data_IF_522072342297
#
_entry.id   IF_522072342297
#
_cell.length_a   1.000
_cell.length_b   1.000
_cell.length_c   1.000
_cell.angle_alpha   90.00
_cell.angle_beta   90.00
_cell.angle_gamma   90.00
#
_symmetry.space_group_name_H-M   'P 1'
#
loop_
_entity.id
_entity.type
_entity.pdbx_description
1 polymer ?
#
# COMPACT_ATOMS: atom_id res chain seq x y z
N UNK A 1 -3.87 6.43 6.03
CA UNK A 1 -3.93 6.37 4.96
C UNK A 1 -5.38 6.03 4.20
N UNK A 2 -6.17 6.94 3.88
CA UNK A 2 -7.85 6.44 3.24
C UNK A 2 -7.80 6.63 1.56
N UNK A 3 -9.42 6.77 1.32
CA UNK A 3 -9.90 7.17 -0.03
C UNK A 3 -9.37 8.46 -0.73
N UNK A 4 -9.42 9.64 -0.04
CA UNK A 4 -9.46 10.57 0.05
C UNK A 4 -7.80 11.12 -0.31
N UNK A 5 -6.45 10.25 0.04
CA UNK A 5 -5.53 10.77 0.03
C UNK A 5 -4.46 9.49 -0.91
N UNK A 6 -5.61 8.37 -1.39
CA UNK A 6 -4.78 7.27 -1.85
C UNK A 6 -4.27 7.69 -3.07
N UNK A 7 -2.81 7.70 -4.04
CA UNK A 7 -3.12 7.92 -5.43
C UNK A 7 -3.86 6.07 -6.53
N UNK A 8 -4.11 6.70 -7.14
CA UNK A 8 -4.69 4.94 -7.91
C UNK A 8 -3.34 4.93 -9.41
N UNK A 9 -2.95 3.73 -9.11
CA UNK A 9 -1.99 3.70 -10.69
C UNK A 9 -3.11 4.00 -11.81
N UNK A 10 -2.66 4.16 -13.06
CA UNK A 10 -3.54 3.58 -14.31
C UNK A 10 -4.54 2.76 -14.98
N UNK A 11 -4.37 1.64 -14.02
CA UNK A 11 -4.55 0.09 -14.04
C UNK A 11 -6.04 0.46 -13.03
N UNK A 12 -6.39 1.33 -12.07
CA UNK A 12 -7.72 1.40 -11.21
C UNK A 12 -7.26 1.40 -10.11
N UNK A 13 -5.95 0.48 -9.78
CA UNK A 13 -5.66 -0.19 -8.20
C UNK A 13 -5.17 0.69 -7.87
N UNK A 14 -4.63 0.44 -6.36
CA UNK A 14 -4.14 0.97 -5.56
C UNK A 14 -2.91 -0.03 -5.20
N UNK A 15 -1.35 0.56 -4.90
CA UNK A 15 -0.41 0.01 -4.66
C UNK A 15 -0.21 0.45 -3.12
N UNK A 16 -0.11 -0.15 -2.20
CA UNK A 16 0.33 0.30 -0.84
C UNK A 16 1.74 -0.13 -0.54
N UNK A 17 2.98 0.64 -0.23
CA UNK A 17 3.78 0.77 0.52
C UNK A 17 4.42 0.38 1.79
N UNK A 18 5.00 -0.27 2.23
CA UNK A 18 5.29 -0.41 3.54
C UNK A 18 6.54 -1.14 3.53
N UNK A 19 7.23 0.36 4.14
CA UNK A 19 8.81 0.42 4.48
C UNK A 19 9.48 1.31 5.73
N UNK A 20 10.68 1.12 6.12
CA UNK A 20 11.00 1.51 7.13
C UNK A 20 11.58 3.00 6.46
N UNK A 21 12.14 3.08 5.53
CA UNK A 21 12.37 5.00 4.94
C UNK A 21 12.01 4.71 3.86
N UNK A 22 11.80 6.23 3.18
CA UNK A 22 11.18 6.74 1.98
C UNK A 22 11.38 6.01 0.73
N UNK A 23 10.78 5.56 0.42
CA UNK A 23 10.64 4.99 -1.43
C UNK A 23 10.69 5.75 -2.30
N UNK A 24 10.22 7.26 -2.04
CA UNK A 24 9.92 7.98 -2.95
C UNK A 24 8.50 7.74 -3.64
N UNK A 25 7.73 6.82 -3.10
CA UNK A 25 6.52 6.70 -4.21
C UNK A 25 5.53 6.73 -3.01
N UNK A 26 3.95 7.29 -3.71
CA UNK A 26 2.90 7.45 -3.44
C UNK A 26 2.72 6.40 -2.21
N UNK A 27 1.61 6.80 -1.37
CA UNK A 27 0.85 5.63 -0.66
C UNK A 27 1.66 4.88 0.16
N UNK A 28 2.83 5.37 0.73
CA UNK A 28 3.84 5.17 1.46
C UNK A 28 2.96 4.81 3.00
N UNK A 29 3.51 3.65 3.90
CA UNK A 29 3.09 3.77 4.93
C UNK A 29 4.47 3.30 6.11
N UNK A 30 4.88 4.05 7.09
CA UNK A 30 6.30 4.23 7.45
C UNK A 30 5.88 3.41 8.50
N UNK A 31 7.19 2.28 9.22
CA UNK A 31 6.68 1.55 10.15
C UNK A 31 7.15 1.51 11.09
N UNK A 32 7.28 3.22 11.63
CA UNK A 32 7.42 3.94 12.60
C UNK A 32 8.36 2.81 13.74
N UNK A 33 9.74 2.28 12.98
CA UNK A 33 10.88 1.15 13.64
C UNK A 33 10.12 0.00 13.81
N UNK A 34 8.79 -0.13 14.00
CA UNK A 34 8.48 -1.54 14.59
C UNK A 34 8.74 -2.72 13.86
N UNK A 35 9.62 -3.58 13.95
CA UNK A 35 10.04 -4.78 13.28
C UNK A 35 8.69 -5.87 13.00
N UNK A 36 7.61 -5.64 13.19
CA UNK A 36 6.53 -6.68 13.28
C UNK A 36 5.27 -5.65 13.55
N UNK A 37 3.97 -6.16 12.72
CA UNK A 37 2.95 -5.71 13.54
C UNK A 37 1.46 -6.10 12.34
N UNK A 38 0.55 -5.68 12.37
CA UNK A 38 -0.71 -5.53 11.58
C UNK A 38 -0.97 -4.55 10.82
N UNK A 39 -1.78 -4.90 9.42
CA UNK A 39 -2.38 -3.91 8.35
C UNK A 39 -4.06 -4.38 8.38
N UNK A 40 -4.67 -3.63 8.37
CA UNK A 40 -5.77 -3.45 8.72
C UNK A 40 -6.53 -2.83 7.28
N UNK A 41 -7.07 -3.85 6.21
CA UNK A 41 -7.85 -3.02 5.18
C UNK A 41 -9.28 -2.51 5.56
N UNK A 42 -9.73 -2.00 5.59
CA UNK A 42 -11.21 -1.41 5.61
C UNK A 42 -12.01 -1.05 4.40
N UNK A 43 -13.24 -1.64 4.41
CA UNK A 43 -14.30 -1.50 2.88
C UNK A 43 -15.94 -0.68 3.67
N UNK A 44 -15.80 0.35 3.57
CA UNK A 44 -17.01 0.88 4.09
C UNK A 44 -18.74 0.56 2.98
N UNK A 45 -19.25 0.44 3.43
CA UNK A 45 -20.47 0.51 2.95
C UNK A 45 -20.54 -0.27 1.32
N UNK A 46 -19.65 -1.04 0.96
CA UNK A 46 -19.39 -1.98 -0.30
C UNK A 46 -20.60 -2.08 -0.73
N UNK A 47 -21.14 -2.36 -1.55
CA UNK A 47 -22.60 -3.03 -2.56
C UNK A 47 -21.60 -4.35 -3.60
N UNK A 48 -20.73 -3.71 -3.73
CA UNK A 48 -19.62 -4.80 -4.70
C UNK A 48 -18.68 -6.08 -4.39
N UNK A 49 -18.52 -6.71 -4.76
CA UNK A 49 -17.21 -8.02 -4.30
C UNK A 49 -16.10 -6.95 -3.89
N UNK A 50 -15.37 -7.36 -2.76
CA UNK A 50 -14.23 -6.84 -1.60
C UNK A 50 -12.73 -7.01 -2.87
N UNK A 51 -11.82 -6.19 -2.88
CA UNK A 51 -11.03 -6.58 -3.96
C UNK A 51 -10.27 -7.70 -2.62
N UNK A 52 -9.41 -8.50 -3.42
CA UNK A 52 -8.28 -9.50 -2.41
C UNK A 52 -7.23 -8.30 -2.77
N UNK A 53 -6.36 -8.67 -1.91
CA UNK A 53 -4.91 -7.67 -2.09
C UNK A 53 -3.89 -9.08 -2.21
N UNK A 54 -3.22 -8.79 -2.93
CA UNK A 54 -1.98 -9.87 -3.31
C UNK A 54 -0.79 -8.59 -2.59
N UNK A 55 -0.05 -9.70 -2.42
CA UNK A 55 1.00 -8.81 -1.21
C UNK A 55 2.57 -9.85 -1.35
N UNK A 56 3.36 -8.91 -1.72
CA UNK A 56 4.87 -9.95 -1.58
C UNK A 56 5.88 -8.56 -0.91
N UNK A 57 6.79 -9.42 -0.85
CA UNK A 57 8.41 -8.65 0.39
C UNK A 57 9.22 -8.21 -0.98
N UNK A 58 9.51 -7.17 -1.11
CA UNK A 58 10.79 -6.78 -1.97
C UNK A 58 11.86 -6.07 -1.69
N UNK A 59 13.07 -6.00 -2.28
CA UNK A 59 13.96 -5.48 -1.17
C UNK A 59 13.56 -3.62 -1.73
N UNK A 60 14.36 -2.95 -0.83
CA UNK A 60 13.44 -1.34 -0.51
C UNK A 60 13.88 -0.72 -1.58
N UNK A 61 15.16 -0.61 -2.22
CA UNK A 61 15.55 0.25 -3.78
C UNK A 61 14.96 -0.34 -4.97
N UNK A 62 14.34 -1.71 -4.96
CA UNK A 62 13.34 -2.45 -6.14
C UNK A 62 12.16 -1.58 -5.96
N UNK A 63 11.16 -1.08 -4.95
CA UNK A 63 9.96 -0.27 -5.19
C UNK A 63 9.76 0.48 -5.85
N UNK A 64 10.78 1.52 -6.51
CA UNK A 64 10.61 2.45 -7.70
C UNK A 64 9.83 1.80 -8.91
N UNK A 65 10.82 1.04 -9.29
CA UNK A 65 11.21 0.28 -10.30
C UNK A 65 10.09 -1.20 -10.66
N UNK A 66 8.93 -1.16 -9.52
CA UNK A 66 8.10 -1.98 -9.92
C UNK A 66 6.76 -1.45 -10.31
N UNK A 67 6.13 -2.33 -11.69
CA UNK A 67 5.52 -1.81 -12.18
C UNK A 67 4.30 -1.28 -12.10
#
# INVERSE_FOLDING_TARGET
MNRANAVRRADGRVRVVVAHADPGVPNWLDTACHPEGSIALRWFLSTAPLPEADTRVVPLDQIAALP
#
